data_IF_144483835017
#
_entry.id   IF_144483835017
#
_cell.length_a   1.000
_cell.length_b   1.000
_cell.length_c   1.000
_cell.angle_alpha   90.00
_cell.angle_beta   90.00
_cell.angle_gamma   90.00
#
_symmetry.space_group_name_H-M   'P 1'
#
loop_
_entity.id
_entity.type
_entity.pdbx_description
1 polymer ?
#
# COMPACT_ATOMS: atom_id res chain seq x y z
N UNK A 1 2.71 -20.62 -5.09
CA UNK A 1 1.17 -21.26 -5.08
C UNK A 1 -0.13 -20.43 -5.63
N UNK A 2 -0.08 -19.03 -5.33
CA UNK A 2 -1.18 -18.28 -5.65
C UNK A 2 -1.09 -18.20 -7.30
N UNK A 3 0.46 -17.41 -7.56
CA UNK A 3 0.53 -17.06 -8.73
C UNK A 3 0.60 -17.93 -9.90
N UNK A 4 0.93 -19.44 -9.56
CA UNK A 4 0.36 -20.80 -10.68
C UNK A 4 -1.11 -20.53 -10.73
N UNK A 5 -1.55 -20.08 -9.77
CA UNK A 5 -2.96 -20.64 -9.83
C UNK A 5 -3.98 -19.46 -10.23
N UNK A 6 -3.55 -18.58 -10.76
CA UNK A 6 -3.86 -17.16 -11.04
C UNK A 6 -3.89 -16.67 -12.31
N UNK A 7 -2.41 -17.64 -12.63
CA UNK A 7 -1.94 -16.91 -14.25
C UNK A 7 -2.69 -17.33 -15.48
N UNK A 8 -3.48 -17.99 -15.48
CA UNK A 8 -4.77 -18.35 -16.42
C UNK A 8 -6.06 -17.27 -16.29
N UNK A 9 -6.21 -16.36 -15.31
CA UNK A 9 -7.12 -15.23 -15.01
C UNK A 9 -7.20 -14.41 -16.13
N UNK A 10 -8.30 -14.40 -16.86
CA UNK A 10 -8.28 -12.78 -18.25
C UNK A 10 -8.70 -11.62 -17.34
N UNK A 11 -9.53 -11.64 -16.16
CA UNK A 11 -9.22 -10.40 -15.42
C UNK A 11 -9.42 -10.96 -13.70
N UNK A 12 -9.73 -9.78 -13.04
CA UNK A 12 -9.67 -10.22 -11.65
C UNK A 12 -10.76 -9.13 -11.32
N UNK A 13 -11.81 -9.70 -10.43
CA UNK A 13 -12.94 -8.87 -10.17
C UNK A 13 -12.73 -8.92 -8.27
N UNK A 14 -12.90 -7.94 -7.82
CA UNK A 14 -12.05 -8.24 -6.28
C UNK A 14 -13.46 -7.99 -5.65
N UNK A 15 -14.27 -8.63 -5.18
CA UNK A 15 -15.57 -8.36 -4.05
C UNK A 15 -15.50 -7.56 -3.02
N UNK A 16 -14.20 -6.78 -2.56
CA UNK A 16 -14.52 -6.03 -1.30
C UNK A 16 -16.08 -5.12 -1.59
N UNK A 17 -16.06 -4.61 -0.10
CA UNK A 17 -16.94 -3.90 -0.14
C UNK A 17 -17.47 -2.92 -1.39
N UNK A 18 -18.42 -2.03 -1.98
CA UNK A 18 -18.86 -1.32 -2.26
C UNK A 18 -18.85 -0.03 -1.88
N UNK A 19 -18.19 0.91 -1.97
CA UNK A 19 -18.46 2.23 -0.90
C UNK A 19 -19.90 2.89 -1.93
N UNK A 20 -20.61 3.17 -0.87
CA UNK A 20 -21.88 3.99 -0.26
C UNK A 20 -22.03 4.89 -1.66
N UNK A 21 -23.39 4.85 -2.26
CA UNK A 21 -23.88 5.84 -3.63
C UNK A 21 -23.10 5.13 -4.92
N UNK A 22 -23.04 3.83 -5.02
CA UNK A 22 -22.67 3.11 -6.42
C UNK A 22 -21.19 3.21 -6.20
N UNK A 23 -20.20 3.49 -5.17
CA UNK A 23 -18.54 3.36 -5.81
C UNK A 23 -18.26 1.92 -5.95
N UNK A 24 -17.44 2.19 -7.59
CA UNK A 24 -16.43 1.03 -7.83
C UNK A 24 -15.32 1.55 -7.56
N UNK A 25 -13.71 0.65 -7.42
CA UNK A 25 -12.93 1.02 -6.90
C UNK A 25 -11.89 1.10 -8.40
N UNK A 26 -11.65 2.17 -8.40
CA UNK A 26 -10.63 1.94 -10.05
C UNK A 26 -9.40 2.42 -9.86
N UNK A 27 -8.73 2.89 -8.46
CA UNK A 27 -7.85 3.16 -8.00
C UNK A 27 -7.34 2.88 -6.49
N UNK A 28 -6.18 2.71 -6.31
CA UNK A 28 -6.11 1.75 -5.28
C UNK A 28 -4.68 2.30 -4.53
N UNK A 29 -4.07 2.88 -3.37
CA UNK A 29 -3.00 3.11 -2.76
C UNK A 29 -2.37 1.77 -2.83
N UNK A 30 -0.75 1.69 -3.11
CA UNK A 30 -0.12 0.28 -2.44
C UNK A 30 0.50 1.57 -0.86
N UNK A 31 1.51 0.34 -0.15
CA UNK A 31 1.62 0.21 1.14
C UNK A 31 2.71 -0.82 0.87
N UNK A 32 4.11 0.13 2.07
CA UNK A 32 4.67 -0.89 2.51
C UNK A 32 5.35 -0.82 4.35
N UNK A 33 6.00 -1.54 4.51
CA UNK A 33 6.38 -1.34 6.21
C UNK A 33 8.27 -1.63 6.01
N UNK A 34 9.16 -1.18 6.74
CA UNK A 34 10.10 -0.99 7.15
C UNK A 34 10.19 -0.99 9.03
N UNK A 35 11.56 -1.84 8.64
CA UNK A 35 11.95 -1.99 10.36
C UNK A 35 13.90 -1.59 10.30
N UNK A 36 13.91 -0.09 10.77
CA UNK A 36 15.28 -0.36 10.84
C UNK A 36 15.56 -0.16 12.26
N UNK A 37 17.09 -0.93 12.60
CA UNK A 37 17.40 -0.54 13.33
C UNK A 37 18.81 -0.62 13.66
N UNK A 38 19.87 0.47 14.54
CA UNK A 38 20.53 1.07 14.24
C UNK A 38 21.69 0.59 15.67
N UNK A 39 22.63 0.08 15.58
CA UNK A 39 23.42 -0.13 16.99
C UNK A 39 24.82 0.95 16.49
N UNK A 40 24.62 1.55 17.50
CA UNK A 40 26.09 2.43 18.38
C UNK A 40 27.20 1.92 19.19
N UNK A 41 27.55 3.00 19.92
CA UNK A 41 28.61 2.73 21.29
C UNK A 41 28.18 3.64 22.12
N UNK A 42 28.16 2.50 23.49
CA UNK A 42 27.75 3.40 25.02
C UNK A 42 28.87 3.90 25.28
N UNK A 43 28.77 5.09 25.77
CA UNK A 43 29.95 5.89 26.65
C UNK A 43 28.99 6.64 27.90
N UNK A 44 29.83 6.77 28.96
CA UNK A 44 29.26 8.12 29.87
C UNK A 44 29.41 9.25 29.42
N UNK A 45 28.02 10.10 29.09
CA UNK A 45 27.76 11.04 28.19
C UNK A 45 28.69 12.23 29.07
N UNK A 46 28.69 12.34 30.33
CA UNK A 46 29.11 13.46 30.98
C UNK A 46 30.81 13.25 31.26
N UNK A 47 31.75 12.24 30.76
CA UNK A 47 32.64 12.04 30.94
C UNK A 47 33.79 11.18 29.61
N UNK A 48 33.13 10.61 28.84
CA UNK A 48 33.53 9.99 27.71
C UNK A 48 32.70 9.98 26.90
N UNK A 49 32.23 10.82 26.11
CA UNK A 49 31.10 11.75 25.42
C UNK A 49 31.59 10.63 23.84
N UNK A 50 33.02 11.23 23.61
CA UNK A 50 33.78 11.22 22.56
C UNK A 50 33.88 9.91 22.14
N UNK A 51 34.30 8.33 23.26
CA UNK A 51 34.28 7.38 23.02
C UNK A 51 33.07 6.62 22.93
N UNK A 52 32.14 7.30 22.79
CA UNK A 52 30.60 7.25 22.35
C UNK A 52 30.40 6.93 20.51
N UNK A 53 28.74 6.50 20.09
CA UNK A 53 28.35 6.44 18.99
C UNK A 53 26.69 6.91 19.31
N UNK A 54 26.26 7.21 19.09
CA UNK A 54 24.90 7.71 19.65
C UNK A 54 24.36 7.30 18.26
N UNK A 55 23.76 6.18 18.64
CA UNK A 55 22.03 5.37 17.61
C UNK A 55 20.75 6.09 17.60
N UNK A 56 20.80 6.92 18.72
CA UNK A 56 19.67 8.14 18.72
C UNK A 56 20.01 9.59 17.51
N UNK A 57 21.22 9.67 18.02
CA UNK A 57 21.36 10.93 16.97
C UNK A 57 20.96 10.58 15.34
N UNK A 58 21.96 9.51 15.15
CA UNK A 58 21.84 8.73 13.68
C UNK A 58 20.48 8.52 13.53
N UNK A 59 19.32 7.88 14.28
CA UNK A 59 17.93 7.67 14.07
C UNK A 59 17.62 8.91 13.42
N UNK A 60 17.73 9.79 14.41
CA UNK A 60 16.94 11.39 14.28
C UNK A 60 17.52 12.11 12.54
N UNK A 61 18.50 11.75 12.53
CA UNK A 61 19.24 12.40 10.95
C UNK A 61 18.40 11.69 10.14
N UNK A 62 18.33 10.19 10.24
CA UNK A 62 17.49 9.27 9.14
C UNK A 62 15.89 9.60 9.05
N UNK A 63 15.65 10.21 10.30
CA UNK A 63 14.26 10.58 10.25
C UNK A 63 14.03 12.07 9.25
N UNK A 64 14.99 12.44 10.10
CA UNK A 64 14.74 14.08 8.61
C UNK A 64 15.13 13.64 7.58
N UNK A 65 15.76 13.39 7.07
CA UNK A 65 16.26 12.67 5.35
C UNK A 65 15.14 11.97 5.05
N UNK A 66 13.92 10.59 5.49
CA UNK A 66 13.31 10.39 5.25
C UNK A 66 11.77 11.19 4.94
N UNK A 67 11.31 12.38 6.15
CA UNK A 67 10.94 13.54 5.60
C UNK A 67 10.29 14.05 4.61
N UNK A 68 11.81 14.13 3.74
CA UNK A 68 11.71 14.90 2.68
C UNK A 68 11.32 14.20 1.38
N UNK A 69 10.70 13.17 1.75
CA UNK A 69 10.18 11.98 0.58
C UNK A 69 8.87 11.69 0.73
N UNK A 70 8.31 12.77 1.68
CA UNK A 70 6.73 13.11 1.88
C UNK A 70 6.34 14.29 0.84
N UNK A 71 5.51 13.59 -0.17
CA UNK A 71 5.11 14.51 -1.33
C UNK A 71 3.50 14.35 -1.80
N UNK A 72 2.65 15.42 -1.06
CA UNK A 72 1.45 16.03 -1.52
C UNK A 72 1.00 15.68 -3.27
N UNK A 73 1.90 16.41 -3.79
CA UNK A 73 1.35 16.65 -5.17
C UNK A 73 1.61 14.81 -5.96
N UNK A 74 2.66 14.54 -5.63
CA UNK A 74 3.31 12.50 -5.68
C UNK A 74 2.54 11.58 -4.90
N UNK A 75 1.77 12.33 -4.11
CA UNK A 75 0.69 11.31 -2.76
C UNK A 75 1.74 10.41 -2.45
N UNK A 76 2.77 10.69 -2.38
CA UNK A 76 3.48 9.41 -1.46
C UNK A 76 3.60 10.20 0.18
N UNK A 77 3.96 9.06 1.03
CA UNK A 77 3.77 9.20 2.77
C UNK A 77 5.27 8.47 3.12
N UNK A 78 6.01 9.08 3.64
CA UNK A 78 6.86 8.28 4.32
C UNK A 78 6.94 8.35 6.06
N UNK A 79 6.05 7.60 6.55
CA UNK A 79 6.15 8.26 8.01
C UNK A 79 6.67 7.16 9.20
N UNK A 80 7.55 7.90 9.98
CA UNK A 80 8.26 7.29 10.97
C UNK A 80 7.03 6.88 12.42
N UNK A 81 6.07 5.85 12.33
CA UNK A 81 5.32 6.08 13.44
C UNK A 81 5.82 5.41 14.43
N UNK A 82 6.87 4.81 15.04
CA UNK A 82 7.63 4.64 16.12
C UNK A 82 8.93 4.24 16.37
N UNK A 83 9.12 4.49 17.46
CA UNK A 83 10.59 4.70 17.95
C UNK A 83 10.90 4.54 19.19
N UNK A 84 12.33 3.49 19.35
CA UNK A 84 12.46 3.67 20.91
C UNK A 84 13.78 3.28 20.83
N UNK A 85 15.02 3.53 21.64
CA UNK A 85 16.29 3.39 21.71
C UNK A 85 17.04 4.01 23.21
N UNK A 86 17.89 3.93 23.28
CA UNK A 86 19.43 3.64 24.61
C UNK A 86 18.62 3.45 25.84
N UNK A 87 19.19 3.37 26.99
CA UNK A 87 19.27 2.85 28.03
C UNK A 87 18.95 3.51 28.97
N UNK A 88 19.29 4.85 29.23
CA UNK A 88 19.56 5.74 30.45
C UNK A 88 19.93 7.21 29.55
N UNK A 89 19.59 8.37 30.19
CA UNK A 89 19.78 9.99 29.72
C UNK A 89 21.37 9.85 29.79
N UNK A 90 22.38 9.38 30.57
CA UNK A 90 23.46 9.75 30.77
C UNK A 90 24.71 8.83 30.43
N UNK A 91 24.31 7.96 29.52
CA UNK A 91 24.39 7.45 28.93
C UNK A 91 24.17 7.29 27.40
N UNK A 92 25.54 7.62 25.86
CA UNK A 92 25.36 7.41 24.71
C UNK A 92 24.68 6.30 24.66
N UNK A 93 23.45 6.44 23.66
CA UNK A 93 22.49 5.56 22.88
C UNK A 93 22.78 4.54 22.22
N UNK A 94 23.28 2.94 22.96
CA UNK A 94 23.97 2.06 21.95
C UNK A 94 23.24 1.59 20.83
N UNK A 95 22.18 1.81 20.95
CA UNK A 95 20.81 1.31 19.83
C UNK A 95 19.83 2.10 19.83
N UNK A 96 18.90 2.06 18.74
CA UNK A 96 17.91 2.86 18.37
C UNK A 96 16.77 1.87 17.49
N UNK A 97 15.50 2.08 17.37
CA UNK A 97 14.73 0.87 16.07
C UNK A 97 13.62 1.80 15.89
N UNK A 98 13.30 1.83 14.90
CA UNK A 98 11.74 2.33 14.09
C UNK A 98 11.24 1.58 13.26
N UNK A 99 9.88 1.66 13.29
CA UNK A 99 8.90 0.98 11.95
C UNK A 99 8.55 2.69 11.65
N UNK A 100 8.58 2.33 9.98
CA UNK A 100 8.45 2.79 9.16
C UNK A 100 7.30 2.87 8.26
N UNK A 101 6.30 3.22 7.70
CA UNK A 101 5.16 3.09 6.78
C UNK A 101 5.66 3.77 5.55
N UNK A 102 5.04 3.60 4.85
CA UNK A 102 5.07 3.90 2.96
C UNK A 102 3.95 3.59 2.35
N UNK A 103 3.44 4.93 1.89
CA UNK A 103 2.01 4.74 0.83
C UNK A 103 2.97 5.54 -0.21
N UNK A 104 2.33 4.81 -1.41
CA UNK A 104 2.32 5.73 -2.57
C UNK A 104 0.90 4.99 -3.80
N UNK A 105 0.86 5.67 -4.94
CA UNK A 105 -0.37 5.46 -5.67
C UNK A 105 0.40 4.49 -6.90
N UNK A 106 1.57 4.62 -7.61
CA UNK A 106 1.95 3.60 -8.91
C UNK A 106 2.70 3.16 -8.36
N UNK A 107 3.64 2.16 -9.27
CA UNK A 107 4.49 1.31 -9.14
C UNK A 107 5.87 1.84 -8.88
N UNK A 108 6.40 2.97 -9.94
CA UNK A 108 7.66 3.55 -10.26
C UNK A 108 7.78 4.47 -8.92
N UNK A 109 6.24 4.94 -8.50
CA UNK A 109 6.55 5.53 -6.86
C UNK A 109 6.77 4.82 -5.50
N UNK A 110 6.10 3.19 -5.92
CA UNK A 110 7.35 2.23 -4.65
C UNK A 110 8.22 1.82 -4.93
N UNK A 111 8.72 1.89 -5.97
CA UNK A 111 10.14 1.75 -6.25
C UNK A 111 11.09 2.51 -5.58
N UNK A 112 10.73 4.05 -6.50
CA UNK A 112 11.62 5.28 -5.74
C UNK A 112 11.75 5.38 -4.33
N UNK A 113 10.41 5.34 -3.72
CA UNK A 113 10.51 4.96 -2.24
C UNK A 113 11.30 3.88 -1.16
N UNK A 114 11.35 2.85 -1.92
CA UNK A 114 11.97 1.94 -1.68
C UNK A 114 13.74 2.11 -1.64
N UNK A 115 14.01 2.40 -2.76
CA UNK A 115 15.54 2.93 -3.24
C UNK A 115 15.70 4.22 -1.99
N UNK A 116 15.11 5.31 -2.13
CA UNK A 116 15.06 5.82 -1.09
C UNK A 116 15.24 5.82 -0.21
N UNK A 117 14.18 5.10 0.55
CA UNK A 117 14.35 4.71 1.86
C UNK A 117 15.93 3.71 2.51
N UNK A 118 15.66 3.18 1.19
CA UNK A 118 17.29 1.81 1.45
C UNK A 118 18.52 2.80 1.38
N UNK A 119 18.60 4.03 0.75
CA UNK A 119 19.92 4.80 0.53
C UNK A 119 20.18 5.43 1.42
N UNK A 120 19.10 5.95 2.46
CA UNK A 120 18.90 6.87 3.38
C UNK A 120 19.31 5.72 5.00
N UNK A 121 18.92 4.16 4.55
CA UNK A 121 19.81 3.42 5.58
C UNK A 121 20.81 3.38 5.46
N UNK A 122 21.58 3.43 4.15
CA UNK A 122 22.64 3.01 4.37
C UNK A 122 23.62 4.53 4.31
N UNK A 123 23.27 5.13 4.79
CA UNK A 123 24.04 6.48 4.78
C UNK A 123 24.35 6.81 5.94
N UNK A 124 25.66 6.63 6.35
CA UNK A 124 26.22 7.06 8.09
C UNK A 124 26.00 8.75 8.25
N UNK A 125 25.39 8.79 9.32
CA UNK A 125 25.57 10.81 9.56
C UNK A 125 26.53 10.55 11.16
N UNK A 126 26.42 9.95 11.86
CA UNK A 126 27.20 9.21 12.99
C UNK A 126 28.15 8.36 12.68
N UNK A 127 29.83 8.86 12.91
CA UNK A 127 30.49 7.67 12.86
C UNK A 127 30.73 6.53 13.47
N UNK A 128 30.87 5.58 13.07
CA UNK A 128 30.76 3.93 13.92
C UNK A 128 29.57 3.76 14.54
N UNK A 129 28.40 4.10 14.25
CA UNK A 129 26.87 3.50 13.78
C UNK A 129 26.94 2.41 12.64
N UNK A 130 26.33 1.40 12.79
CA UNK A 130 25.41 0.92 11.97
C UNK A 130 23.90 0.62 11.66
N UNK A 131 23.95 0.49 10.54
CA UNK A 131 22.33 0.38 9.97
C UNK A 131 21.78 -0.57 9.54
N UNK A 132 20.38 -1.54 10.70
CA UNK A 132 20.19 -2.65 9.62
C UNK A 132 19.05 -2.16 9.27
N UNK A 133 18.48 -2.33 7.64
CA UNK A 133 17.02 -2.43 7.17
C UNK A 133 16.47 -3.98 6.74
N UNK A 134 15.23 -3.74 7.22
CA UNK A 134 14.31 -5.01 6.85
C UNK A 134 12.87 -4.58 6.25
N UNK A 135 12.26 -5.12 5.38
CA UNK A 135 10.64 -4.76 4.76
C UNK A 135 10.59 -4.37 3.40
N UNK A 136 9.62 -3.58 2.85
CA UNK A 136 9.66 -3.13 1.72
C UNK A 136 8.07 -3.08 1.22
N UNK A 137 7.95 -3.33 0.25
CA UNK A 137 6.02 -3.15 -0.78
C UNK A 137 5.38 -4.51 0.19
N UNK A 138 4.75 -4.10 0.48
CA UNK A 138 3.48 -4.64 1.42
C UNK A 138 2.59 -5.36 0.56
N UNK A 139 1.92 -4.28 -0.12
CA UNK A 139 0.36 -4.08 -1.15
C UNK A 139 0.76 -2.95 -1.93
N UNK A 140 0.11 -3.87 -3.11
CA UNK A 140 0.80 -3.24 -4.80
C UNK A 140 -0.21 -2.55 -4.76
N UNK A 141 0.30 -0.47 -5.66
CA UNK A 141 -1.12 0.17 -5.48
C UNK A 141 -1.95 -1.10 -6.77
N UNK A 142 -3.46 0.27 -6.89
CA UNK A 142 -4.36 -0.41 -8.33
C UNK A 142 -4.35 0.75 -9.07
N UNK A 143 -3.52 0.43 -10.00
CA UNK A 143 -3.38 2.42 -10.56
C UNK A 143 -4.70 2.03 -11.41
N UNK A 144 -5.11 3.38 -12.06
CA UNK A 144 -5.87 3.44 -12.92
C UNK A 144 -5.23 3.05 -14.71
N UNK A 145 -5.51 2.48 -15.05
CA UNK A 145 -5.06 1.93 -16.54
C UNK A 145 -6.41 1.65 -17.57
N UNK A 146 -5.96 1.43 -18.44
CA UNK A 146 -6.83 1.27 -19.70
C UNK A 146 -7.86 0.48 -19.89
N UNK A 147 -6.96 -0.65 -19.20
CA UNK A 147 -8.22 -2.51 -18.67
C UNK A 147 -8.78 -1.98 -17.58
N UNK A 148 -8.49 -1.16 -16.27
CA UNK A 148 -9.30 -0.92 -15.32
C UNK A 148 -10.51 -0.43 -15.60
N UNK A 149 -10.49 0.89 -16.71
CA UNK A 149 -11.65 1.13 -17.11
C UNK A 149 -12.28 0.49 -18.12
N UNK A 150 -11.64 -0.15 -19.06
CA UNK A 150 -12.63 -1.31 -19.50
C UNK A 150 -13.65 -2.14 -18.70
N UNK A 151 -12.57 -2.25 -17.52
CA UNK A 151 -13.70 -3.40 -16.22
C UNK A 151 -14.70 -2.22 -15.96
N UNK A 152 -14.47 -1.08 -15.91
CA UNK A 152 -15.41 -0.39 -14.76
C UNK A 152 -16.82 -0.24 -16.52
N UNK A 153 -16.42 -0.03 -17.72
CA UNK A 153 -17.31 0.44 -18.45
C UNK A 153 -17.83 -0.90 -19.01
N UNK A 154 -17.58 -2.27 -18.33
CA UNK A 154 -18.37 -3.28 -18.33
C UNK A 154 -19.27 -3.40 -17.26
N UNK A 155 -18.96 -2.90 -15.99
CA UNK A 155 -19.88 -3.01 -14.81
C UNK A 155 -21.07 -2.04 -15.18
N UNK A 156 -20.05 -0.51 -15.74
CA UNK A 156 -21.98 0.21 -16.47
C UNK A 156 -22.70 -0.09 -17.57
N UNK A 157 -22.46 -1.27 -18.45
CA UNK A 157 -23.48 -2.19 -19.06
C UNK A 157 -23.87 -2.32 -18.39
N UNK A 158 -23.56 -3.91 -17.67
CA UNK A 158 -24.21 -4.70 -16.55
C UNK A 158 -24.83 -4.02 -15.81
N UNK A 159 -24.70 -2.26 -15.23
CA UNK A 159 -25.91 -1.84 -14.32
C UNK A 159 -27.44 -1.67 -15.24
N UNK A 160 -26.76 -0.87 -16.39
CA UNK A 160 -28.02 -0.58 -17.41
C UNK A 160 -28.70 -1.68 -17.83
N UNK A 161 -28.17 -3.23 -18.25
CA UNK A 161 -29.18 -3.93 -18.71
C UNK A 161 -29.93 -4.76 -17.34
N UNK A 162 -29.51 -4.47 -16.11
CA UNK A 162 -30.65 -4.59 -14.93
C UNK A 162 -31.20 -3.70 -14.77
N UNK A 163 -31.70 -2.57 -15.22
CA UNK A 163 -32.81 -1.52 -15.11
C UNK A 163 -32.28 -0.34 -13.82
N UNK A 164 -31.43 0.22 -14.57
CA UNK A 164 -30.37 1.61 -14.02
C UNK A 164 -29.99 1.68 -12.76
N UNK A 165 -29.37 0.31 -11.83
CA UNK A 165 -28.22 0.74 -11.31
C UNK A 165 -27.11 1.32 -11.38
N UNK A 166 -26.77 2.58 -10.81
CA UNK A 166 -26.01 3.66 -11.39
C UNK A 166 -24.25 3.06 -10.15
N UNK A 167 -23.49 3.10 -10.70
CA UNK A 167 -22.18 3.05 -10.19
C UNK A 167 -21.35 4.01 -10.96
N UNK A 168 -20.45 4.70 -10.21
CA UNK A 168 -19.31 5.90 -9.91
C UNK A 168 -18.18 5.49 -9.67
N UNK A 169 -17.02 5.91 -10.62
CA UNK A 169 -15.60 5.57 -9.94
C UNK A 169 -15.42 6.17 -8.75
N UNK A 170 -14.35 5.15 -7.93
CA UNK A 170 -14.35 5.73 -6.54
C UNK A 170 -12.65 5.16 -6.68
N UNK A 171 -12.05 6.16 -5.85
CA UNK A 171 -10.26 6.22 -5.80
C UNK A 171 -9.96 5.93 -4.32
N UNK A 172 -9.85 4.86 -3.88
CA UNK A 172 -9.62 4.08 -2.53
C UNK A 172 -8.54 4.87 -1.74
N UNK A 173 -7.96 4.76 -0.31
CA UNK A 173 -6.80 5.09 0.07
C UNK A 173 -6.39 4.57 1.03
N UNK A 174 -7.17 3.25 0.56
CA UNK A 174 -6.43 1.92 1.45
C UNK A 174 -6.08 1.00 0.44
N UNK A 175 -5.15 0.04 0.94
CA UNK A 175 -4.71 -1.26 -0.28
C UNK A 175 -5.38 -2.15 -0.55
N UNK A 176 -5.71 -3.72 -1.14
CA UNK A 176 -6.05 -4.40 -1.34
C UNK A 176 -5.39 -4.98 -2.24
N UNK A 177 -5.89 -6.78 -2.61
CA UNK A 177 -5.20 -7.95 -3.43
C UNK A 177 -5.19 -7.33 -4.51
N UNK A 178 -6.26 -6.79 -4.90
CA UNK A 178 -6.22 -6.22 -6.55
C UNK A 178 -5.32 -5.47 -6.89
N UNK A 179 -4.51 -4.77 -6.39
CA UNK A 179 -3.23 -4.22 -6.51
C UNK A 179 -2.27 -5.34 -6.71
N UNK A 180 -2.22 -6.18 -6.32
CA UNK A 180 -0.97 -7.18 -6.69
C UNK A 180 -1.50 -7.71 -7.84
N UNK A 181 -2.67 -8.45 -8.39
CA UNK A 181 -3.21 -9.12 -9.27
C UNK A 181 -2.84 -8.07 -10.68
N UNK A 182 -3.01 -6.75 -10.01
CA UNK A 182 -2.81 -5.70 -11.62
C UNK A 182 -1.13 -5.34 -11.60
N UNK A 183 -0.87 -4.92 -11.05
CA UNK A 183 0.69 -4.45 -10.44
C UNK A 183 1.57 -5.80 -10.83
N UNK A 184 1.54 -6.36 -10.30
CA UNK A 184 2.49 -7.73 -10.32
C UNK A 184 2.03 -8.86 -11.45
N UNK A 185 1.31 -8.68 -11.33
CA UNK A 185 0.87 -10.63 -12.39
C UNK A 185 -0.08 -10.05 -13.84
N UNK A 186 0.00 -8.39 -14.08
CA UNK A 186 -0.26 -7.82 -15.41
C UNK A 186 -1.69 -8.02 -16.10
N UNK A 187 -2.73 -8.69 -14.84
CA UNK A 187 -3.94 -9.32 -14.96
C UNK A 187 -4.74 -7.92 -14.69
N UNK A 188 -5.91 -7.64 -15.68
CA UNK A 188 -6.94 -6.54 -15.72
C UNK A 188 -7.72 -6.82 -14.32
N UNK A 189 -7.77 -5.67 -13.51
CA UNK A 189 -8.44 -5.71 -12.12
C UNK A 189 -8.96 -4.69 -12.00
N UNK A 190 -10.61 -5.13 -10.95
CA UNK A 190 -10.95 -3.46 -10.41
C UNK A 190 -11.58 -4.26 -9.37
N UNK A 191 -11.80 -3.34 -8.21
CA UNK A 191 -12.21 -3.52 -6.94
C UNK A 191 -13.27 -2.69 -6.15
N UNK A 192 -13.96 -3.10 -5.40
CA UNK A 192 -15.09 -2.69 -4.42
C UNK A 192 -16.56 -3.05 -5.32
N UNK A 193 -16.32 -4.39 -5.82
CA UNK A 193 -17.24 -4.48 -6.61
C UNK A 193 -18.38 -5.28 -5.97
N UNK A 194 -18.26 -5.61 -4.26
CA UNK A 194 -19.02 -6.55 -3.88
C UNK A 194 -20.24 -5.25 -3.14
N UNK A 195 -21.41 -5.92 -2.27
CA UNK A 195 -22.28 -4.64 -1.94
C UNK A 195 -21.67 -3.64 -0.84
N UNK A 196 -22.49 -2.60 -0.96
CA UNK A 196 -22.21 -1.33 -0.16
C UNK A 196 -22.23 -1.68 0.96
N UNK A 197 -21.02 -0.84 1.69
CA UNK A 197 -21.15 -0.91 3.02
C UNK A 197 -19.77 0.56 3.46
N UNK A 198 -19.29 0.63 4.89
CA UNK A 198 -19.09 1.86 5.30
C UNK A 198 -18.52 1.23 6.72
N UNK A 199 -17.92 2.23 7.60
CA UNK A 199 -17.62 1.96 8.74
C UNK A 199 -16.11 0.98 9.00
N UNK A 200 -15.84 -0.16 7.97
CA UNK A 200 -14.97 -0.98 7.75
C UNK A 200 -13.84 -0.71 8.96
N UNK A 201 -13.72 -2.26 9.51
CA UNK A 201 -12.58 -2.47 10.63
C UNK A 201 -13.02 -1.46 12.32
N UNK A 202 -14.49 -1.61 12.40
CA UNK A 202 -15.01 -0.93 13.39
C UNK A 202 -16.15 -1.61 13.53
N UNK A 203 -16.76 -1.34 15.28
CA UNK A 203 -17.74 -1.79 15.69
C UNK A 203 -19.23 -1.10 14.82
N UNK A 204 -19.07 -0.47 14.11
CA UNK A 204 -20.22 0.22 13.90
C UNK A 204 -20.18 -0.10 11.88
N UNK A 205 -19.17 -1.12 11.58
CA UNK A 205 -19.34 -1.92 9.99
C UNK A 205 -20.25 -2.25 9.67
N UNK A 206 -20.92 -1.80 8.66
CA UNK A 206 -22.42 -2.57 8.09
C UNK A 206 -22.35 -2.71 6.64
N UNK A 207 -23.37 -3.30 5.64
CA UNK A 207 -23.50 -3.93 5.08
C UNK A 207 -24.97 -3.12 4.22
N UNK A 208 -24.89 -2.75 3.01
CA UNK A 208 -26.63 -2.04 2.89
C UNK A 208 -26.99 -3.40 1.98
N UNK A 209 -28.05 -4.22 2.67
CA UNK A 209 -28.44 -5.64 2.02
C UNK A 209 -29.44 -5.12 0.71
N UNK A 210 -29.87 -4.12 0.72
CA UNK A 210 -30.33 -4.15 -0.80
C UNK A 210 -29.13 -3.61 -1.78
N UNK A 211 -28.36 -3.54 -1.68
CA UNK A 211 -27.37 -3.63 -2.87
C UNK A 211 -26.52 -5.01 -3.11
N UNK A 212 -27.09 -6.11 -2.29
CA UNK A 212 -26.73 -7.11 -2.62
C UNK A 212 -26.50 -7.80 -3.75
N UNK A 213 -27.74 -7.92 -4.50
CA UNK A 213 -28.48 -8.33 -5.22
C UNK A 213 -27.85 -7.70 -6.55
N UNK A 214 -28.19 -6.22 -6.76
CA UNK A 214 -27.58 -6.06 -7.72
C UNK A 214 -26.59 -6.15 -7.97
N UNK A 215 -25.25 -5.98 -7.23
CA UNK A 215 -23.81 -6.11 -7.04
C UNK A 215 -23.77 -7.66 -7.51
N UNK A 216 -24.02 -8.49 -6.73
CA UNK A 216 -23.62 -9.77 -7.32
C UNK A 216 -24.06 -9.81 -8.92
N UNK A 217 -25.23 -9.38 -9.71
CA UNK A 217 -25.59 -9.59 -10.99
C UNK A 217 -24.60 -8.94 -11.59
N UNK A 218 -24.32 -7.42 -11.21
CA UNK A 218 -23.41 -6.81 -11.86
C UNK A 218 -21.98 -7.71 -11.87
N UNK A 219 -21.61 -8.69 -10.58
CA UNK A 219 -20.19 -9.30 -11.10
C UNK A 219 -20.34 -10.16 -11.70
N UNK A 220 -21.70 -10.71 -12.28
CA UNK A 220 -21.33 -11.89 -12.57
C UNK A 220 -21.78 -11.45 -14.01
N UNK A 221 -22.36 -10.32 -14.69
CA UNK A 221 -22.14 -9.78 -15.79
C UNK A 221 -21.16 -9.21 -16.16
N UNK A 222 -20.68 -8.74 -15.55
CA UNK A 222 -18.85 -8.07 -15.84
C UNK A 222 -18.13 -9.08 -16.26
N UNK A 223 -18.18 -9.94 -15.63
CA UNK A 223 -17.05 -11.30 -15.48
C UNK A 223 -17.27 -12.22 -17.32
N UNK A 224 -18.60 -12.00 -17.25
CA UNK A 224 -19.36 -12.65 -18.64
C UNK A 224 -18.21 -12.07 -19.69
N UNK A 225 -18.66 -10.82 -19.63
CA UNK A 225 -18.22 -9.77 -20.78
C UNK A 225 -16.60 -9.84 -20.48
N UNK A 226 -16.25 -9.61 -19.65
CA UNK A 226 -14.89 -10.05 -19.46
C UNK A 226 -13.75 -10.80 -20.25
N UNK A 227 -14.50 -12.28 -19.74
CA UNK A 227 -14.07 -12.98 -20.10
C UNK A 227 -14.50 -13.70 -21.87
N UNK A 228 -15.06 -12.80 -22.59
CA UNK A 228 -15.28 -12.61 -23.88
C UNK A 228 -14.32 -11.85 -24.82
N UNK A 229 -13.96 -10.66 -23.85
CA UNK A 229 -13.16 -9.58 -24.24
C UNK A 229 -11.52 -9.26 -24.16
N UNK A 230 -11.36 -9.86 -22.89
CA UNK A 230 -10.06 -10.28 -22.86
C UNK A 230 -9.16 -11.75 -22.98
N UNK A 231 -8.13 -11.64 -24.17
CA UNK A 231 -7.69 -12.90 -24.16
C UNK A 231 -7.31 -13.73 -23.04
N UNK A 232 -6.92 -14.71 -23.47
CA UNK A 232 -6.37 -16.10 -22.37
C UNK A 232 -5.16 -15.75 -22.01
N UNK A 233 -4.50 -15.76 -21.00
CA UNK A 233 -3.11 -15.28 -20.65
C UNK A 233 -2.54 -16.29 -21.66
N UNK A 234 -1.04 -15.95 -22.35
CA UNK A 234 -0.13 -17.06 -23.52
C UNK A 234 0.24 -17.40 -22.12
N UNK A 235 0.46 -18.61 -22.06
CA UNK A 235 0.93 -19.77 -20.99
C UNK A 235 2.21 -19.68 -21.46
#
# INVERSE_FOLDING_TARGET
VYRERISGARAVICAEPGVPDGGVTTERRGSGHFHMRISGISAHAGRCYEDGASAILELAHKIVALDAFVDAQAQTIVNTGLISGGNSANAVAPWADARIHITFNTVDAAERLVENVRAVAARTFVPRTTTRISGGIRLHPLEYTADVETLFGMAERACAAMGGYTIRRNRALGASEAGFTASVLGIPSICSMGPEGAELHSPSEYLSVDTVLPRCKMIALTAIQAARAFPAPRV
#
